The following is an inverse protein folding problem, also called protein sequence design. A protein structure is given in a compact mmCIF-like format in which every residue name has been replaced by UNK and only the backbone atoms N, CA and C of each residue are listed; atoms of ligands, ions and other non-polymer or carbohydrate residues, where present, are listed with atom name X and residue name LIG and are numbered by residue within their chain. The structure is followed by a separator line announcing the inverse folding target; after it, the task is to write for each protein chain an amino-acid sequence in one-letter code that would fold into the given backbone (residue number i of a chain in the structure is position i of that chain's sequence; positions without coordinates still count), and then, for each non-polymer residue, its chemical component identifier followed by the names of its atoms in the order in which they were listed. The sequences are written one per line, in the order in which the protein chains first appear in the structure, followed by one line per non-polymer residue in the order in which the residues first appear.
data_IF_349328418373
#
_entry.id   IF_349328418373
#
_cell.length_a   1.000
_cell.length_b   1.000
_cell.length_c   1.000
_cell.angle_alpha   90.00
_cell.angle_beta   90.00
_cell.angle_gamma   90.00
#
_symmetry.space_group_name_H-M   'P 1'
#
loop_
_entity.id
_entity.type
_entity.pdbx_description
1 polymer ?
#
# COMPACT_ATOMS: atom_id res chain seq x y z
N UNK A 1 -31.75 2.16 48.03
CA UNK A 1 -32.20 2.64 46.53
C UNK A 1 -30.57 3.02 45.77
N UNK A 2 -29.64 2.49 46.52
CA UNK A 2 -28.00 3.05 46.06
C UNK A 2 -27.39 2.06 44.99
N UNK A 3 -28.29 0.85 44.10
CA UNK A 3 -27.37 -0.01 43.54
C UNK A 3 -27.44 -0.02 41.86
N UNK A 4 -28.91 0.67 42.05
CA UNK A 4 -29.10 1.18 40.34
C UNK A 4 -27.39 2.43 40.04
N UNK A 5 -27.29 3.28 40.67
CA UNK A 5 -26.25 4.03 40.12
C UNK A 5 -24.84 3.63 40.03
N UNK A 6 -24.34 3.02 40.95
CA UNK A 6 -23.00 1.83 40.58
C UNK A 6 -22.71 1.38 39.52
N UNK A 7 -24.34 0.42 39.27
CA UNK A 7 -24.51 -0.23 38.15
C UNK A 7 -24.14 0.63 36.19
N UNK A 8 -25.21 1.68 36.54
CA UNK A 8 -25.31 2.93 35.52
C UNK A 8 -23.76 3.25 35.22
N UNK A 9 -23.00 4.12 36.27
CA UNK A 9 -21.21 3.85 35.85
C UNK A 9 -20.59 3.11 35.42
N UNK A 10 -21.03 1.92 35.49
CA UNK A 10 -19.50 0.73 35.31
C UNK A 10 -20.07 0.43 33.89
N UNK A 11 -21.84 0.64 33.52
CA UNK A 11 -21.89 0.37 32.03
C UNK A 11 -21.13 2.08 30.83
N UNK A 12 -21.59 2.94 31.36
CA UNK A 12 -20.90 3.80 30.92
C UNK A 12 -19.58 3.57 30.81
N UNK A 13 -19.23 3.69 31.68
CA UNK A 13 -17.14 3.47 31.89
C UNK A 13 -17.03 2.46 30.79
N UNK A 14 -17.74 1.25 30.52
CA UNK A 14 -17.13 -0.07 29.74
C UNK A 14 -17.30 0.24 28.13
N UNK A 15 -18.47 1.06 28.06
CA UNK A 15 -18.90 2.27 27.08
C UNK A 15 -17.91 3.16 26.33
N UNK A 16 -17.29 3.65 27.38
CA UNK A 16 -16.05 5.08 27.32
C UNK A 16 -14.32 3.93 27.02
N UNK A 17 -14.40 3.06 27.78
CA UNK A 17 -13.53 2.32 27.16
C UNK A 17 -13.75 1.62 26.00
N UNK A 18 -14.65 0.97 25.52
CA UNK A 18 -14.96 0.12 24.15
C UNK A 18 -14.92 1.19 23.13
N UNK A 19 -15.67 3.14 23.18
CA UNK A 19 -15.23 3.89 22.44
C UNK A 19 -14.02 4.15 22.04
N UNK A 20 -13.35 4.31 23.36
CA UNK A 20 -11.54 4.34 22.96
C UNK A 20 -10.92 3.50 23.06
N UNK A 21 -11.49 2.19 22.69
CA UNK A 21 -10.81 0.85 22.16
C UNK A 21 -10.87 1.14 20.55
N UNK A 22 -12.43 1.41 20.33
CA UNK A 22 -12.97 1.40 18.85
C UNK A 22 -11.54 2.73 17.97
N UNK A 23 -11.58 4.06 18.96
CA UNK A 23 -10.67 5.12 18.40
C UNK A 23 -9.11 4.34 18.48
N UNK A 24 -9.09 3.84 17.28
CA UNK A 24 -7.94 3.48 16.35
C UNK A 24 -7.37 5.21 16.03
N UNK A 25 -6.70 6.01 16.85
CA UNK A 25 -6.56 7.42 16.36
C UNK A 25 -5.64 7.17 15.02
N UNK A 26 -6.47 7.20 13.75
CA UNK A 26 -5.37 6.91 12.63
C UNK A 26 -5.34 8.37 12.48
N UNK A 27 -4.05 8.93 12.40
CA UNK A 27 -3.68 10.15 12.34
C UNK A 27 -3.54 10.39 11.26
N UNK A 28 -3.28 9.82 9.96
CA UNK A 28 -3.58 10.09 8.80
C UNK A 28 -4.71 10.84 8.25
N UNK A 29 -5.79 10.83 9.04
CA UNK A 29 -7.02 11.79 8.29
C UNK A 29 -7.42 12.49 9.14
N UNK A 30 -7.56 14.06 8.68
CA UNK A 30 -8.53 15.10 9.16
C UNK A 30 -10.02 15.20 9.45
N UNK A 31 -9.75 14.02 10.43
CA UNK A 31 -11.63 13.71 10.98
C UNK A 31 -12.57 14.72 10.99
N UNK A 32 -12.12 15.88 11.33
CA UNK A 32 -12.98 17.15 11.30
C UNK A 32 -14.11 17.13 10.26
N UNK A 33 -13.75 16.84 8.96
CA UNK A 33 -14.72 16.41 7.63
C UNK A 33 -15.43 15.32 7.67
N UNK A 34 -16.83 15.11 7.58
CA UNK A 34 -17.26 14.25 8.02
C UNK A 34 -17.17 13.07 6.73
N UNK A 35 -17.04 13.38 5.75
CA UNK A 35 -16.33 12.84 4.85
C UNK A 35 -15.00 12.05 4.85
N UNK A 36 -14.24 12.95 5.83
CA UNK A 36 -12.97 12.00 6.30
C UNK A 36 -12.95 10.90 7.21
N UNK A 37 -13.24 9.84 6.61
CA UNK A 37 -13.87 8.43 7.90
C UNK A 37 -13.17 7.26 6.91
N UNK A 38 -12.94 6.17 8.23
CA UNK A 38 -12.24 5.16 7.89
C UNK A 38 -12.71 4.07 6.75
N UNK A 39 -14.00 4.02 6.92
CA UNK A 39 -14.61 3.52 4.96
C UNK A 39 -14.36 4.26 3.91
N UNK A 40 -14.31 5.44 4.20
CA UNK A 40 -13.12 6.25 2.58
C UNK A 40 -11.95 5.92 2.79
N UNK A 41 -11.27 5.38 3.69
CA UNK A 41 -9.73 5.01 3.34
C UNK A 41 -9.67 3.76 3.35
N UNK A 42 -10.95 3.17 4.02
CA UNK A 42 -10.75 1.42 2.98
C UNK A 42 -10.93 1.71 2.16
N UNK A 43 -12.08 2.18 1.22
CA UNK A 43 -12.02 2.11 -0.35
C UNK A 43 -11.02 2.89 -0.97
N UNK A 44 -10.34 4.11 -0.41
CA UNK A 44 -8.79 4.37 -0.89
C UNK A 44 -7.96 3.41 -1.01
N UNK A 45 -7.95 2.48 -0.09
CA UNK A 45 -6.95 1.34 0.26
C UNK A 45 -7.08 0.80 -1.05
N UNK A 46 -8.19 0.04 -0.89
CA UNK A 46 -8.76 -0.64 -1.95
C UNK A 46 -8.51 -0.65 -3.31
N UNK A 47 -8.90 0.81 -3.88
CA UNK A 47 -8.56 1.74 -5.09
C UNK A 47 -6.92 1.51 -5.24
N UNK A 48 -6.28 1.87 -4.68
CA UNK A 48 -4.38 1.81 -4.56
C UNK A 48 -4.03 0.28 -5.02
N UNK A 49 -4.84 -0.83 -4.52
CA UNK A 49 -4.34 -2.21 -4.89
C UNK A 49 -5.57 -2.82 -6.05
N UNK A 50 -6.17 -2.34 -6.63
CA UNK A 50 -7.16 -2.44 -7.74
C UNK A 50 -5.95 -1.40 -9.05
N UNK A 51 -5.85 -0.50 -8.56
CA UNK A 51 -5.02 0.12 -9.65
C UNK A 51 -3.28 -0.46 -9.83
N UNK A 52 -2.28 -1.00 -8.56
CA UNK A 52 -1.69 -1.61 -9.08
C UNK A 52 -2.04 -3.16 -9.87
N UNK A 53 -2.99 -3.61 -9.26
CA UNK A 53 -2.89 -4.98 -10.05
C UNK A 53 -2.24 -5.77 -9.01
N UNK A 54 -2.43 -5.71 -8.17
CA UNK A 54 -1.44 -6.97 -7.63
C UNK A 54 -2.08 -7.17 -5.95
N UNK A 55 -1.48 -8.16 -5.30
CA UNK A 55 -2.72 -8.66 -4.37
C UNK A 55 -3.96 -9.30 -4.22
N UNK A 56 -4.65 -9.82 -2.77
CA UNK A 56 -5.82 -10.58 -2.28
C UNK A 56 -6.86 -9.49 -3.12
N UNK A 57 -6.74 -8.29 -2.87
CA UNK A 57 -7.88 -7.11 -3.21
C UNK A 57 -7.43 -6.20 -4.59
N UNK A 58 -6.56 -7.00 -5.66
CA UNK A 58 -6.08 -6.35 -6.71
C UNK A 58 -7.50 -7.28 -7.78
N UNK A 59 -7.71 -6.07 -8.78
CA UNK A 59 -8.33 -7.10 -10.02
C UNK A 59 -7.28 -7.64 -10.98
N UNK A 60 -8.09 -8.08 -11.89
CA UNK A 60 -7.63 -8.63 -13.05
C UNK A 60 -6.58 -8.02 -13.80
N UNK A 61 -6.15 -8.10 -14.89
CA UNK A 61 -5.79 -7.35 -16.04
C UNK A 61 -6.26 -7.66 -16.84
N UNK A 62 -6.44 -6.86 -17.69
CA UNK A 62 -7.43 -7.46 -19.31
C UNK A 62 -6.32 -8.13 -20.44
N UNK A 63 -7.25 -9.73 -20.47
CA UNK A 63 -6.13 -10.26 -21.21
C UNK A 63 -6.57 -9.69 -22.98
N UNK A 64 -7.07 -9.21 -23.81
CA UNK A 64 -6.88 -8.36 -24.71
C UNK A 64 -7.17 -7.50 -24.97
N UNK A 65 -7.21 -6.38 -25.80
CA UNK A 65 -7.17 -4.72 -26.43
C UNK A 65 -8.36 -4.42 -26.38
N UNK A 66 -9.39 -4.94 -26.45
CA UNK A 66 -11.09 -4.51 -25.81
C UNK A 66 -11.09 -4.35 -24.57
N UNK A 67 -11.12 -4.97 -23.56
CA UNK A 67 -10.64 -5.17 -22.76
C UNK A 67 -9.85 -3.79 -22.02
N UNK A 68 -9.00 -4.07 -22.78
CA UNK A 68 -8.04 -2.56 -21.82
C UNK A 68 -8.98 -0.91 -22.01
N UNK A 69 -10.00 -0.81 -22.53
CA UNK A 69 -10.60 0.28 -22.58
C UNK A 69 -11.17 0.86 -21.27
N UNK A 70 -12.06 -0.33 -21.14
CA UNK A 70 -13.02 -0.67 -19.65
C UNK A 70 -11.94 -0.14 -18.58
N UNK A 71 -10.87 -1.25 -18.47
CA UNK A 71 -9.64 -1.08 -17.25
C UNK A 71 -9.26 0.00 -17.39
N UNK A 72 -9.08 0.78 -18.14
CA UNK A 72 -8.29 2.48 -18.43
C UNK A 72 -9.14 3.46 -17.30
N UNK A 73 -10.59 3.46 -17.96
CA UNK A 73 -11.87 4.22 -17.80
C UNK A 73 -11.41 4.04 -16.29
N UNK A 74 -12.15 2.61 -15.56
CA UNK A 74 -12.19 2.35 -14.19
C UNK A 74 -10.78 2.78 -13.37
N UNK A 75 -9.72 2.66 -14.01
CA UNK A 75 -8.30 2.94 -13.36
C UNK A 75 -8.06 4.36 -13.22
N UNK A 76 -8.76 5.27 -14.55
CA UNK A 76 -8.92 6.72 -14.26
C UNK A 76 -9.73 7.21 -13.28
N UNK A 77 -10.97 6.52 -12.73
CA UNK A 77 -11.88 6.83 -11.78
C UNK A 77 -11.37 6.77 -10.52
N UNK A 78 -10.65 5.34 -10.34
CA UNK A 78 -10.13 5.23 -9.21
C UNK A 78 -8.89 5.98 -8.65
N UNK A 79 -8.12 6.21 -10.01
CA UNK A 79 -7.23 7.11 -9.63
C UNK A 79 -7.54 8.84 -9.14
N UNK A 80 -8.75 9.28 -9.92
CA UNK A 80 -9.10 10.59 -9.36
C UNK A 80 -9.94 10.31 -8.01
N UNK A 81 -10.49 9.42 -7.42
CA UNK A 81 -11.02 9.01 -6.31
C UNK A 81 -9.88 8.99 -4.96
N UNK A 82 -8.76 8.75 -5.56
CA UNK A 82 -7.45 8.47 -4.33
C UNK A 82 -7.26 9.74 -4.47
N UNK A 83 -7.00 10.88 -5.79
CA UNK A 83 -6.54 11.92 -5.50
C UNK A 83 -7.06 12.60 -4.73
N UNK A 84 -8.64 12.80 -4.26
CA UNK A 84 -9.79 13.54 -4.03
C UNK A 84 -9.55 13.18 -2.70
N UNK A 85 -9.77 11.81 -2.23
CA UNK A 85 -9.38 11.91 -0.76
C UNK A 85 -7.97 12.30 -0.09
N UNK A 86 -7.00 12.15 -0.88
CA UNK A 86 -5.49 12.91 -0.40
C UNK A 86 -6.01 14.32 -0.59
N UNK A 87 -6.35 14.68 -1.08
CA UNK A 87 -6.42 16.38 -1.38
C UNK A 87 -7.19 17.16 0.11
N UNK A 88 -8.35 16.18 0.28
CA UNK A 88 -9.62 16.57 1.40
C UNK A 88 -9.43 16.33 2.61
N UNK A 89 -8.36 14.41 2.73
CA UNK A 89 -8.78 14.35 4.11
C UNK A 89 -7.15 14.04 4.36
N UNK A 90 -6.18 13.98 3.83
CA UNK A 90 -4.71 13.95 4.61
C UNK A 90 -4.35 15.44 5.02
N UNK A 91 -3.38 14.90 5.89
CA UNK A 91 -3.08 16.51 6.48
C UNK A 91 -2.10 17.08 5.36
N UNK A 92 -1.25 18.23 5.58
CA UNK A 92 -0.73 18.72 4.47
C UNK A 92 0.70 18.10 3.85
N UNK A 93 1.50 17.71 4.94
CA UNK A 93 2.50 16.63 5.04
C UNK A 93 2.08 14.98 4.78
N UNK A 94 1.29 14.33 4.92
CA UNK A 94 1.29 13.05 4.96
C UNK A 94 -0.06 13.47 3.42
N UNK A 95 -0.25 14.51 2.46
CA UNK A 95 -1.05 14.42 0.86
C UNK A 95 0.40 14.94 0.83
N UNK A 96 1.33 15.59 0.66
CA UNK A 96 2.52 16.11 -0.27
C UNK A 96 3.50 14.35 -0.20
N UNK A 97 3.58 13.39 0.86
CA UNK A 97 4.17 12.07 0.32
C UNK A 97 3.23 11.17 -0.30
N UNK A 98 1.60 11.30 0.10
CA UNK A 98 0.94 10.37 -0.40
C UNK A 98 0.83 10.89 -2.46
N UNK A 99 0.72 12.65 -2.65
CA UNK A 99 0.96 12.55 -3.81
C UNK A 99 1.99 11.98 -4.47
N UNK A 100 3.37 11.94 -3.91
CA UNK A 100 4.39 11.28 -4.51
C UNK A 100 3.87 9.67 -5.43
N UNK A 101 3.36 8.93 -4.54
CA UNK A 101 2.82 7.66 -4.94
C UNK A 101 2.03 7.53 -6.03
N UNK A 102 0.83 8.64 -5.93
CA UNK A 102 -0.10 8.81 -6.70
C UNK A 102 0.31 9.28 -7.96
N UNK A 103 1.49 10.02 -8.12
CA UNK A 103 1.84 10.40 -9.48
C UNK A 103 3.01 9.04 -10.17
N UNK A 104 2.99 8.25 -9.44
CA UNK A 104 3.65 7.10 -9.67
C UNK A 104 2.46 6.27 -10.26
N UNK A 105 1.25 6.16 -9.68
CA UNK A 105 0.32 5.77 -10.41
C UNK A 105 -0.30 6.18 -11.43
N UNK A 106 -0.31 7.32 -11.15
CA UNK A 106 -0.53 8.33 -13.14
C UNK A 106 0.36 8.05 -13.35
N UNK A 107 1.33 7.86 -13.64
CA UNK A 107 2.59 7.72 -14.74
C UNK A 107 1.95 6.58 -15.25
N UNK A 108 1.91 5.50 -14.53
CA UNK A 108 1.98 4.31 -15.09
C UNK A 108 0.48 4.28 -16.13
N UNK A 109 -0.66 4.72 -15.08
CA UNK A 109 -1.83 4.76 -15.93
C UNK A 109 -1.74 5.28 -17.08
N UNK A 110 -1.15 6.32 -17.63
CA UNK A 110 -0.80 6.93 -18.58
C UNK A 110 -0.04 6.27 -20.04
N UNK A 111 0.94 5.47 -19.56
CA UNK A 111 1.83 4.93 -20.19
C UNK A 111 0.82 3.35 -20.50
N UNK A 112 -0.17 2.69 -19.89
CA UNK A 112 -0.78 1.54 -19.94
C UNK A 112 -1.90 2.34 -20.99
N UNK A 113 -2.70 3.43 -20.76
CA UNK A 113 -3.72 3.45 -21.13
C UNK A 113 -3.78 4.60 -22.51
N UNK A 114 -2.34 4.66 -22.73
CA UNK A 114 -2.13 5.58 -23.70
C UNK A 114 -2.54 4.71 -24.77
N UNK A 115 -3.11 5.53 -25.81
CA UNK A 115 -3.76 5.03 -27.23
C UNK A 115 -2.35 5.07 -28.47
N UNK A 116 -1.29 5.52 -27.98
CA UNK A 116 -0.46 4.87 -29.12
C UNK A 116 0.25 3.19 -28.50
N UNK A 117 0.96 2.77 -29.82
CA UNK A 117 1.31 1.36 -29.50
C UNK A 117 1.72 1.00 -28.11
N UNK A 118 2.16 0.20 -27.41
CA UNK A 118 2.85 0.25 -26.48
C UNK A 118 3.62 -1.19 -26.12
N UNK A 119 4.72 -1.79 -26.46
CA UNK A 119 5.84 -2.69 -26.13
C UNK A 119 5.22 -3.11 -24.80
N UNK A 120 5.34 -2.12 -23.78
CA UNK A 120 4.99 -2.81 -22.62
C UNK A 120 3.49 -3.50 -22.37
N UNK A 121 2.89 -2.87 -22.54
CA UNK A 121 1.17 -2.87 -22.79
C UNK A 121 1.05 -4.55 -23.49
N UNK A 122 1.74 -4.26 -24.61
CA UNK A 122 1.99 -6.10 -25.76
C UNK A 122 2.29 -6.77 -24.87
N UNK A 123 3.47 -7.02 -24.18
CA UNK A 123 4.15 -7.74 -23.75
C UNK A 123 3.23 -8.31 -22.30
N UNK A 124 2.74 -7.62 -21.63
CA UNK A 124 1.98 -7.45 -20.39
C UNK A 124 0.59 -8.47 -20.79
N UNK A 125 -0.19 -8.21 -21.92
CA UNK A 125 -1.54 -8.56 -22.67
C UNK A 125 -0.92 -9.80 -22.78
N UNK A 126 0.18 -9.92 -23.71
CA UNK A 126 0.73 -11.82 -24.16
C UNK A 126 0.89 -12.60 -22.55
N UNK A 127 1.06 -11.76 -21.47
CA UNK A 127 1.37 -12.49 -20.47
C UNK A 127 0.00 -12.50 -19.53
N UNK A 128 -1.15 -11.74 -19.62
CA UNK A 128 -1.78 -11.51 -18.60
C UNK A 128 -3.15 -12.81 -18.27
N UNK A 129 -3.06 -13.77 -18.78
CA UNK A 129 -3.88 -14.93 -18.55
C UNK A 129 -3.02 -15.99 -17.69
N UNK A 130 -1.83 -15.50 -17.86
CA UNK A 130 -0.56 -16.40 -16.50
C UNK A 130 -0.74 -15.30 -15.51
N UNK A 131 -0.41 -14.05 -15.34
CA UNK A 131 -0.43 -13.36 -14.20
C UNK A 131 -1.61 -13.16 -13.14
N UNK A 132 -2.91 -13.33 -14.12
CA UNK A 132 -4.49 -13.69 -13.79
C UNK A 132 -4.86 -15.00 -12.89
N UNK A 133 -4.00 -15.97 -13.01
CA UNK A 133 -3.99 -17.03 -12.34
C UNK A 133 -3.26 -16.74 -10.63
N UNK A 134 -2.78 -15.54 -10.61
CA UNK A 134 -2.07 -15.68 -9.57
C UNK A 134 -2.28 -14.53 -8.20
N UNK A 135 -3.08 -13.24 -8.89
CA UNK A 135 -3.15 -12.08 -8.70
C UNK A 135 -3.44 -12.03 -7.57
N UNK A 136 -4.63 -12.99 -7.18
CA UNK A 136 -5.77 -12.73 -6.12
C UNK A 136 -4.56 -13.96 -4.76
N UNK A 137 -4.09 -14.83 -5.06
CA UNK A 137 -2.86 -15.32 -4.39
C UNK A 137 -1.62 -14.85 -4.32
N UNK A 138 -1.34 -13.70 -4.57
CA UNK A 138 0.05 -13.19 -4.07
C UNK A 138 -0.05 -12.84 -2.83
N UNK A 139 1.32 -13.51 -1.87
CA UNK A 139 1.79 -13.26 -0.66
C UNK A 139 2.33 -12.30 -0.85
N UNK A 140 3.27 -11.49 -1.56
CA UNK A 140 4.46 -11.05 -2.09
C UNK A 140 4.15 -9.22 -1.23
N UNK A 141 3.23 -8.94 -1.78
CA UNK A 141 2.82 -7.39 -1.18
C UNK A 141 2.75 -7.67 0.40
N UNK A 142 2.02 -9.03 1.02
CA UNK A 142 1.74 -9.06 2.44
C UNK A 142 2.80 -9.16 3.22
N UNK A 143 4.52 -9.16 2.59
CA UNK A 143 5.75 -9.27 3.35
C UNK A 143 6.07 -7.92 3.48
N UNK A 144 5.74 -6.90 2.25
CA UNK A 144 6.37 -5.83 2.35
C UNK A 144 5.29 -4.65 3.55
N UNK A 145 3.97 -4.67 3.46
CA UNK A 145 2.67 -4.33 4.17
C UNK A 145 2.73 -4.74 5.47
N UNK A 146 2.81 -5.73 5.74
CA UNK A 146 2.73 -6.37 7.15
C UNK A 146 3.96 -5.46 8.37
N UNK A 147 5.62 -6.03 7.13
CA UNK A 147 6.84 -5.83 7.98
C UNK A 147 6.95 -4.27 8.15
N UNK A 148 6.25 -3.64 6.94
CA UNK A 148 6.25 -2.31 7.28
C UNK A 148 5.38 -1.65 8.23
N UNK A 149 4.26 -2.36 8.69
CA UNK A 149 3.59 -2.25 9.50
C UNK A 149 3.91 -2.58 11.18
N UNK A 150 4.75 -3.46 10.96
CA UNK A 150 5.68 -4.26 12.35
C UNK A 150 6.66 -2.84 12.77
N UNK A 151 7.25 -2.28 12.22
CA UNK A 151 8.22 -1.17 12.43
C UNK A 151 7.20 0.21 13.00
N UNK A 152 5.92 0.25 13.12
CA UNK A 152 5.89 1.83 13.55
C UNK A 152 5.93 1.45 14.79
N UNK A 153 5.27 0.21 15.78
CA UNK A 153 5.47 0.83 17.46
C UNK A 153 7.01 0.84 17.67
N UNK A 154 8.14 0.60 16.92
CA UNK A 154 9.20 0.47 17.44
C UNK A 154 9.89 1.93 17.54
N UNK A 155 10.50 2.04 18.67
CA UNK A 155 11.29 3.02 19.04
C UNK A 155 12.72 3.18 18.07
N UNK A 156 13.08 3.43 17.07
CA UNK A 156 14.25 3.61 16.12
C UNK A 156 14.42 4.07 15.60
N UNK A 157 13.49 5.51 15.32
CA UNK A 157 13.94 6.50 14.74
C UNK A 157 13.41 6.45 13.38
N UNK A 158 14.00 6.95 12.33
CA UNK A 158 14.74 7.01 11.40
C UNK A 158 14.85 5.68 10.28
N UNK A 159 15.62 4.69 11.20
CA UNK A 159 15.75 3.43 10.72
C UNK A 159 14.70 2.62 10.09
N UNK A 160 13.60 3.12 10.47
CA UNK A 160 12.31 2.57 9.96
C UNK A 160 12.38 2.93 8.86
N UNK A 161 12.62 3.85 7.62
CA UNK A 161 12.71 4.17 7.01
C UNK A 161 13.26 3.56 5.76
N UNK A 162 14.81 2.81 6.61
CA UNK A 162 15.88 2.40 5.94
C UNK A 162 15.90 0.41 5.70
N UNK A 163 14.17 0.38 6.75
CA UNK A 163 13.89 -0.93 6.62
C UNK A 163 12.98 -0.98 5.77
N UNK A 164 11.44 -0.17 6.06
CA UNK A 164 10.51 -0.17 5.03
C UNK A 164 11.02 -0.67 3.48
N UNK A 165 12.18 0.26 3.27
CA UNK A 165 12.69 0.42 1.28
C UNK A 165 13.43 -1.25 1.63
N UNK A 166 13.82 -1.83 2.29
CA UNK A 166 14.48 -3.09 2.34
C UNK A 166 12.92 -4.11 2.07
N UNK A 167 12.25 -3.80 3.01
CA UNK A 167 10.98 -5.05 2.77
C UNK A 167 10.16 -4.68 1.30
N UNK A 168 10.51 -3.50 0.97
CA UNK A 168 10.04 -3.24 -0.41
C UNK A 168 10.93 -3.86 -1.91
N UNK A 169 12.02 -3.74 -1.42
CA UNK A 169 13.17 -4.79 -2.02
C UNK A 169 12.83 -6.41 -2.16
N UNK A 170 12.61 -6.55 -1.11
CA UNK A 170 12.21 -8.09 -0.26
C UNK A 170 10.88 -8.65 -1.57
N UNK A 171 9.91 -7.68 -1.04
CA UNK A 171 9.14 -7.96 -2.40
C UNK A 171 8.83 -8.42 -3.96
N UNK A 172 9.65 -7.01 -4.42
CA UNK A 172 10.12 -7.26 -5.52
C UNK A 172 10.75 -8.80 -6.02
N UNK A 173 11.60 -8.89 -5.41
CA UNK A 173 12.70 -10.33 -5.21
C UNK A 173 11.04 -11.40 -5.09
N UNK A 174 10.50 -11.56 -4.12
CA UNK A 174 9.50 -12.30 -3.87
C UNK A 174 8.57 -12.68 -5.29
N UNK A 175 8.02 -11.44 -5.81
CA UNK A 175 7.18 -11.25 -6.93
C UNK A 175 7.86 -11.58 -8.17
N UNK A 176 9.47 -12.03 -8.17
CA UNK A 176 9.89 -12.20 -9.23
C UNK A 176 10.36 -13.75 -9.18
N UNK A 177 10.48 -14.41 -8.03
CA UNK A 177 10.57 -15.43 -7.92
C UNK A 177 9.04 -16.46 -7.69
N UNK A 178 8.19 -15.41 -7.61
CA UNK A 178 6.88 -16.13 -7.47
C UNK A 178 6.35 -16.28 -9.04
N UNK A 179 6.66 -15.16 -9.85
CA UNK A 179 6.03 -15.40 -11.45
C UNK A 179 7.19 -16.42 -12.09
N UNK A 180 8.37 -16.37 -11.32
CA UNK A 180 9.27 -17.49 -12.19
C UNK A 180 9.02 -18.75 -12.05
N UNK A 181 8.13 -19.13 -11.07
CA UNK A 181 7.78 -20.69 -10.49
C UNK A 181 6.41 -21.04 -11.87
N UNK A 182 5.83 -19.93 -12.23
CA UNK A 182 4.55 -20.22 -13.53
C UNK A 182 5.02 -21.31 -14.70
N UNK A 183 4.43 -22.04 -15.04
CA UNK A 183 4.80 -22.43 -16.58
C UNK A 183 4.27 -21.63 -17.35
N UNK A 184 3.45 -20.98 -17.03
CA UNK A 184 3.52 -19.80 -18.67
C UNK A 184 3.91 -18.89 -18.43
N UNK A 185 4.82 -18.42 -17.34
CA UNK A 185 5.50 -17.04 -17.71
C UNK A 185 6.76 -17.04 -18.13
N UNK A 186 6.34 -16.49 -19.27
CA UNK A 186 7.50 -15.64 -20.14
C UNK A 186 8.45 -14.68 -19.52
N UNK A 187 9.73 -14.80 -19.47
CA UNK A 187 11.05 -13.84 -19.08
C UNK A 187 10.60 -12.29 -19.32
N UNK A 188 10.04 -11.65 -21.30
CA UNK A 188 9.92 -11.25 -21.04
C UNK A 188 8.14 -10.19 -20.36
N UNK A 189 7.87 -11.06 -20.45
CA UNK A 189 6.76 -10.79 -19.73
C UNK A 189 6.88 -10.43 -18.12
N UNK A 190 7.49 -11.69 -17.19
CA UNK A 190 7.70 -11.30 -16.19
C UNK A 190 8.53 -9.90 -15.72
N UNK A 191 9.45 -9.34 -16.39
CA UNK A 191 10.16 -8.26 -16.52
C UNK A 191 9.47 -6.71 -16.62
N UNK A 192 8.60 -7.39 -17.74
CA UNK A 192 7.37 -6.40 -17.60
C UNK A 192 6.20 -6.04 -16.95
N UNK A 193 6.15 -6.76 -16.22
CA UNK A 193 4.79 -7.02 -14.52
C UNK A 193 5.82 -6.10 -13.52
N UNK A 194 7.20 -6.87 -13.45
CA UNK A 194 8.53 -6.32 -12.15
C UNK A 194 8.45 -4.93 -12.32
N UNK A 195 8.99 -4.80 -13.74
CA UNK A 195 9.38 -3.03 -13.89
C UNK A 195 8.17 -2.40 -13.82
N UNK A 196 6.59 -3.10 -13.71
CA UNK A 196 5.77 -1.87 -13.73
C UNK A 196 5.48 -1.69 -12.51
N UNK A 197 5.42 -2.71 -11.06
CA UNK A 197 5.76 -2.61 -9.65
C UNK A 197 6.53 -1.80 -9.39
N UNK A 198 7.56 -1.69 -9.85
CA UNK A 198 8.54 -0.52 -9.54
C UNK A 198 8.50 0.99 -10.00
N UNK A 199 8.07 0.94 -10.98
CA UNK A 199 7.69 2.48 -11.65
C UNK A 199 6.35 3.15 -10.95
N UNK A 200 5.53 2.21 -10.81
CA UNK A 200 4.24 2.79 -9.44
C UNK A 200 5.29 3.48 -8.59
N UNK A 201 6.36 3.08 -7.64
CA UNK A 201 6.66 4.09 -6.29
C UNK A 201 8.12 4.11 -6.70
N UNK A 202 8.62 4.53 -7.83
CA UNK A 202 9.84 4.40 -7.96
C UNK A 202 9.92 6.30 -7.38
N UNK A 203 9.31 7.15 -7.99
CA UNK A 203 9.25 8.31 -7.48
C UNK A 203 8.86 8.75 -5.53
N UNK A 204 8.61 7.82 -5.03
CA UNK A 204 8.23 8.10 -3.20
C UNK A 204 9.86 7.42 -2.83
N UNK A 205 10.25 6.11 -3.27
CA UNK A 205 11.11 5.44 -3.19
C UNK A 205 12.48 6.16 -3.24
N UNK A 206 12.68 6.77 -4.43
CA UNK A 206 13.70 7.57 -4.57
C UNK A 206 13.62 8.64 -3.38
N UNK A 207 12.34 8.82 -3.41
CA UNK A 207 12.28 10.73 -2.15
C UNK A 207 13.09 9.85 -0.77
N UNK A 208 12.51 8.41 -0.49
CA UNK A 208 12.77 8.04 0.92
C UNK A 208 14.57 7.41 1.17
N UNK A 209 14.57 6.47 0.27
CA UNK A 209 15.13 5.40 0.52
C UNK A 209 16.77 5.57 0.23
N UNK A 210 16.92 6.72 -0.46
CA UNK A 210 18.57 6.80 -1.07
C UNK A 210 19.38 5.34 -1.38
N UNK A 211 20.39 5.03 -0.79
CA UNK A 211 21.09 3.91 -1.00
C UNK A 211 20.45 2.67 -0.82
N UNK A 212 18.83 2.36 -0.53
CA UNK A 212 19.03 0.93 0.11
C UNK A 212 17.68 0.81 -0.98
N UNK A 213 18.28 0.44 -1.89
CA UNK A 213 16.92 -0.22 -3.62
C UNK A 213 18.03 -1.09 -3.74
N UNK A 214 17.40 -1.62 -4.96
CA UNK A 214 17.87 -3.53 -5.36
C UNK A 214 19.56 -2.99 -5.92
N UNK A 215 19.96 -1.68 -6.47
CA UNK A 215 21.02 -1.52 -6.82
C UNK A 215 22.65 -1.62 -5.72
N UNK A 216 22.43 -1.88 -4.31
CA UNK A 216 23.05 -1.61 -4.14
C UNK A 216 23.42 -2.93 -2.94
N UNK A 217 23.91 -3.50 -2.20
CA UNK A 217 24.30 -4.50 -0.95
C UNK A 217 23.66 -3.64 0.63
N UNK A 218 22.90 -2.91 0.50
CA UNK A 218 22.60 -2.31 1.91
C UNK A 218 21.48 -3.06 2.61
N UNK A 219 20.67 -3.50 1.91
CA UNK A 219 19.36 -4.05 2.28
C UNK A 219 19.73 -5.73 2.55
N UNK A 220 21.30 -6.15 1.65
CA UNK A 220 21.68 -7.39 2.13
C UNK A 220 22.76 -7.72 3.60
N UNK A 221 23.25 -6.09 3.73
CA UNK A 221 24.04 -6.28 5.05
C UNK A 221 22.88 -5.60 6.03
N UNK A 222 21.71 -4.76 6.45
CA UNK A 222 21.21 -4.51 7.31
C UNK A 222 20.70 -5.39 7.74
N UNK A 223 20.99 -4.83 9.66
CA UNK A 223 20.99 -5.95 10.64
C UNK A 223 19.87 -6.25 10.85
N UNK A 224 18.72 -7.19 11.70
CA UNK A 224 17.35 -7.16 11.95
C UNK A 224 16.92 -5.89 13.13
N UNK A 225 15.46 -5.55 13.15
CA UNK A 225 15.15 -4.49 13.43
C UNK A 225 15.19 -4.86 14.71
N UNK A 226 15.61 -3.62 16.15
CA UNK A 226 15.93 -4.54 17.94
C UNK A 226 13.99 -4.44 17.95
N UNK A 227 13.68 -5.40 17.73
CA UNK A 227 11.71 -5.85 18.46
C UNK A 227 11.80 -5.58 19.74
N UNK A 228 13.06 -5.10 20.75
CA UNK A 228 12.68 -5.21 22.17
C UNK A 228 12.30 -3.82 22.18
N UNK A 229 12.35 -3.35 21.50
CA UNK A 229 12.17 -1.20 21.29
C UNK A 229 10.65 -1.14 21.11
N UNK A 230 10.03 -1.85 21.31
CA UNK A 230 9.09 -1.99 20.83
C UNK A 230 7.65 -1.28 21.95
N UNK A 231 7.04 0.00 21.55
CA UNK A 231 6.19 0.63 22.24
C UNK A 231 4.74 -0.14 22.09
N UNK A 232 4.36 -0.88 23.16
CA UNK A 232 3.05 -1.88 23.53
C UNK A 232 1.96 -0.51 23.20
N UNK A 233 1.88 0.92 23.35
CA UNK A 233 0.84 1.36 23.49
C UNK A 233 0.37 2.12 21.80
N UNK A 234 1.22 1.73 20.94
CA UNK A 234 0.88 2.31 20.04
C UNK A 234 -0.03 0.71 19.58
N UNK A 235 -0.76 1.12 19.22
CA UNK A 235 -2.06 0.17 18.14
C UNK A 235 -1.90 -0.01 16.64
N UNK A 236 -1.51 -1.16 15.64
CA UNK A 236 -1.13 -1.27 14.31
C UNK A 236 -2.43 -1.61 13.54
N UNK A 237 -3.49 -0.77 13.04
CA UNK A 237 -4.37 -1.24 12.35
C UNK A 237 -4.03 -2.27 11.14
N UNK A 238 -4.84 -3.40 11.53
CA UNK A 238 -4.65 -4.49 10.40
C UNK A 238 -5.36 -4.29 9.35
N UNK A 239 -6.51 -3.99 9.01
CA UNK A 239 -7.45 -3.68 7.90
C UNK A 239 -6.80 -3.12 6.63
N UNK A 240 -6.21 -2.08 6.73
CA UNK A 240 -5.18 -1.42 5.00
C UNK A 240 -4.61 -2.70 4.87
N UNK A 241 -4.42 -2.43 3.24
CA UNK A 241 -3.27 -3.85 3.05
C UNK A 241 -2.58 -3.18 1.81
N UNK A 242 -2.53 -1.90 1.14
CA UNK A 242 -1.72 -1.46 0.48
C UNK A 242 -0.46 -0.70 1.25
N UNK A 243 0.79 -1.29 0.15
CA UNK A 243 1.75 -0.49 0.84
C UNK A 243 2.10 0.75 0.91
N UNK A 244 1.06 2.01 0.08
CA UNK A 244 0.85 2.97 0.18
C UNK A 244 0.68 3.64 1.91
N UNK A 245 -0.63 2.99 2.40
CA UNK A 245 -0.92 3.22 3.53
C UNK A 245 -0.24 2.93 4.58
N UNK A 246 0.69 1.79 4.60
CA UNK A 246 1.86 1.59 5.55
C UNK A 246 2.18 2.22 5.80
N UNK A 247 3.25 2.50 4.48
CA UNK A 247 4.23 3.52 4.15
C UNK A 247 3.83 4.82 4.55
N UNK A 248 3.05 6.03 4.45
CA UNK A 248 1.93 6.97 5.34
C UNK A 248 2.35 6.42 6.87
N UNK A 249 1.54 5.48 7.14
CA UNK A 249 1.59 5.34 8.86
C UNK A 249 2.85 5.33 9.31
N UNK A 250 3.46 4.95 8.44
CA UNK A 250 5.21 4.44 9.44
C UNK A 250 5.70 5.97 9.57
N UNK A 251 5.90 6.82 7.93
CA UNK A 251 5.78 8.56 8.18
C UNK A 251 5.39 9.22 9.03
N UNK A 252 3.89 9.05 9.21
CA UNK A 252 3.49 9.82 10.26
C UNK A 252 3.61 9.72 11.55
N UNK A 253 4.01 8.32 11.88
CA UNK A 253 5.03 7.35 13.30
C UNK A 253 6.37 8.33 13.61
N UNK A 254 6.91 8.94 12.76
CA UNK A 254 7.93 9.58 12.27
C UNK A 254 7.89 11.29 13.20
N UNK A 255 7.04 11.77 13.10
CA UNK A 255 6.99 13.22 13.57
C UNK A 255 6.43 13.02 14.66
#
# INVERSE_FOLDING_TARGET
MKMSTFIMFRVIYLIIIIIDFINCKHHLLNKQKSNCNDQNLLKFDRNIMKIMTIGKMGRKFPANIDEVRSYCRETTEMTRYVEKVTNECFSIENGNIAKLFIFGLKRMTRQMCSKRKNRRLTLMLANAACHNRIVSNDKCLAIVTNQTKNLIPLNIGKDKINFMCCYYVEMLRCEERFYSQLPCSQQEGRNAWIDLIRSMNEDSLNFACGDYNEQTDRCDTINEPDFNRRNASIKIDKRFNSFMIAALELFDSLA
#
